data_IF_363913838025
#
_entry.id   IF_363913838025
#
_cell.length_a   1.000
_cell.length_b   1.000
_cell.length_c   1.000
_cell.angle_alpha   90.00
_cell.angle_beta   90.00
_cell.angle_gamma   90.00
#
_symmetry.space_group_name_H-M   'P 1'
#
loop_
_entity.id
_entity.type
_entity.pdbx_description
1 polymer ?
#
# COMPACT_ATOMS: atom_id res chain seq x y z
N UNK A 1 21.12 -12.38 -7.50
CA UNK A 1 19.63 -11.94 -7.02
C UNK A 1 19.05 -12.22 -5.70
N UNK A 2 19.65 -13.29 -5.13
CA UNK A 2 19.12 -14.31 -3.68
C UNK A 2 19.30 -13.13 -2.80
N UNK A 3 20.38 -12.53 -2.84
CA UNK A 3 21.29 -11.65 -1.43
C UNK A 3 19.87 -10.80 -1.12
N UNK A 4 19.83 -9.87 -2.35
CA UNK A 4 19.01 -8.82 -2.34
C UNK A 4 16.89 -9.35 -1.78
N UNK A 5 17.01 -10.53 -2.21
CA UNK A 5 15.68 -11.09 -1.99
C UNK A 5 15.61 -11.39 -0.53
N UNK A 6 16.67 -11.87 -0.11
CA UNK A 6 16.85 -12.17 1.29
C UNK A 6 17.05 -10.99 2.28
N UNK A 7 17.63 -9.86 1.85
CA UNK A 7 17.50 -8.84 2.62
C UNK A 7 16.55 -8.19 2.89
N UNK A 8 15.40 -8.20 1.89
CA UNK A 8 14.14 -7.31 1.75
C UNK A 8 13.52 -8.41 2.45
N UNK A 9 13.16 -9.81 2.68
CA UNK A 9 12.56 -10.54 3.18
C UNK A 9 12.79 -10.78 4.67
N UNK A 10 13.90 -10.36 5.04
CA UNK A 10 14.63 -10.13 6.38
C UNK A 10 13.53 -9.18 6.73
N UNK A 11 13.98 -7.99 6.12
CA UNK A 11 13.55 -6.41 6.71
C UNK A 11 11.96 -6.22 6.76
N UNK A 12 11.42 -7.10 5.79
CA UNK A 12 9.54 -7.38 5.80
C UNK A 12 9.23 -8.15 7.39
N UNK A 13 10.34 -9.15 7.51
CA UNK A 13 10.00 -9.91 8.66
C UNK A 13 10.11 -9.00 9.63
N UNK A 14 10.94 -8.36 10.00
CA UNK A 14 10.81 -7.55 11.36
C UNK A 14 10.20 -6.86 11.42
N UNK A 15 9.53 -6.21 10.19
CA UNK A 15 8.51 -4.81 10.27
C UNK A 15 7.25 -5.82 10.56
N UNK A 16 7.13 -6.96 10.10
CA UNK A 16 6.11 -8.13 10.73
C UNK A 16 5.80 -8.17 11.50
N UNK A 17 7.05 -8.69 12.47
CA UNK A 17 7.46 -9.39 13.73
C UNK A 17 6.95 -8.11 14.81
N UNK A 18 7.63 -6.40 14.17
CA UNK A 18 7.31 -5.95 15.49
C UNK A 18 5.99 -5.68 16.07
N UNK A 19 6.15 -5.84 17.59
CA UNK A 19 4.80 -5.25 18.42
C UNK A 19 3.82 -4.52 17.48
N UNK A 20 2.55 -5.15 17.67
CA UNK A 20 1.21 -4.36 16.59
C UNK A 20 0.86 -3.16 17.22
N UNK A 21 1.95 -2.11 17.31
CA UNK A 21 1.55 -0.77 17.61
C UNK A 21 2.23 0.21 16.17
N UNK A 22 2.68 -0.77 15.44
CA UNK A 22 2.35 -0.38 13.59
C UNK A 22 1.09 0.30 13.40
N UNK A 23 -0.08 -0.71 13.61
CA UNK A 23 -1.09 0.07 12.57
C UNK A 23 -1.71 1.46 12.60
N UNK A 24 -1.52 1.97 14.09
CA UNK A 24 -1.67 3.53 14.06
C UNK A 24 -0.81 4.31 13.56
N UNK A 25 0.41 4.07 13.55
CA UNK A 25 1.44 4.78 12.01
C UNK A 25 1.81 4.39 10.71
N UNK A 26 1.12 3.31 10.07
CA UNK A 26 0.86 2.54 9.03
C UNK A 26 0.28 3.49 8.14
N UNK A 27 -0.79 4.41 8.17
CA UNK A 27 -1.10 5.45 7.48
C UNK A 27 -0.20 6.27 7.25
N UNK A 28 0.78 6.67 8.36
CA UNK A 28 1.92 7.39 7.78
C UNK A 28 3.05 6.98 7.53
N UNK A 29 3.32 6.03 7.43
CA UNK A 29 4.61 5.11 7.12
C UNK A 29 3.88 5.14 5.26
N UNK A 30 2.67 4.65 4.67
CA UNK A 30 1.91 4.42 3.89
C UNK A 30 2.43 6.30 2.87
N UNK A 31 1.96 6.95 3.68
CA UNK A 31 1.97 7.99 3.22
C UNK A 31 3.20 8.89 2.51
N UNK A 32 4.77 8.41 3.55
CA UNK A 32 6.02 8.88 2.91
C UNK A 32 6.64 8.31 1.98
N UNK A 33 5.88 6.82 1.90
CA UNK A 33 6.09 5.30 0.50
C UNK A 33 5.60 6.38 -0.54
N UNK A 34 4.23 6.72 -0.56
CA UNK A 34 3.36 7.57 -1.53
C UNK A 34 4.25 8.64 -1.96
N UNK A 35 4.45 9.46 -1.31
CA UNK A 35 5.17 10.60 -1.00
C UNK A 35 6.53 10.57 -2.06
N UNK A 36 7.26 9.73 -1.50
CA UNK A 36 9.06 9.06 -1.54
C UNK A 36 8.73 8.77 -3.43
N UNK A 37 7.44 7.91 -3.82
CA UNK A 37 7.74 7.14 -4.89
C UNK A 37 6.90 8.38 -6.06
N UNK A 38 5.72 9.09 -5.64
CA UNK A 38 5.71 10.12 -6.35
C UNK A 38 7.01 10.85 -6.91
N UNK A 39 7.65 11.03 -5.69
CA UNK A 39 8.75 12.32 -6.19
C UNK A 39 10.29 11.82 -6.86
N UNK A 40 9.99 10.37 -6.49
CA UNK A 40 10.86 9.33 -7.83
C UNK A 40 9.93 9.20 -9.15
N UNK A 41 9.01 8.88 -9.12
CA UNK A 41 8.19 9.31 -10.44
C UNK A 41 8.35 9.76 -11.60
N UNK A 42 8.56 11.32 -10.60
CA UNK A 42 8.50 12.82 -11.52
C UNK A 42 9.81 13.04 -11.71
N UNK A 43 10.86 12.84 -11.22
CA UNK A 43 12.53 13.18 -11.00
C UNK A 43 12.33 12.06 -12.33
N UNK A 44 12.34 10.71 -12.80
CA UNK A 44 12.83 9.79 -13.66
C UNK A 44 11.84 9.89 -15.21
N UNK A 45 10.81 10.83 -14.94
CA UNK A 45 9.97 10.91 -15.83
C UNK A 45 10.27 12.36 -16.55
N UNK A 46 10.48 13.13 -15.65
CA UNK A 46 11.44 14.79 -15.98
C UNK A 46 12.76 14.22 -17.01
N UNK A 47 13.47 12.67 -16.88
CA UNK A 47 14.51 12.46 -17.74
C UNK A 47 14.13 11.82 -18.99
N UNK A 48 12.93 11.15 -19.02
CA UNK A 48 12.52 10.36 -19.98
C UNK A 48 11.30 10.93 -20.96
N UNK A 49 10.74 12.12 -20.60
CA UNK A 49 9.88 12.74 -21.77
C UNK A 49 9.20 12.15 -21.82
N UNK A 50 7.69 12.51 -21.70
CA UNK A 50 6.58 12.63 -21.86
C UNK A 50 5.41 11.42 -22.36
N UNK A 51 4.93 11.41 -21.42
CA UNK A 51 3.21 10.62 -21.88
C UNK A 51 3.23 9.30 -21.15
N UNK A 52 2.25 9.23 -20.18
CA UNK A 52 1.17 8.77 -19.41
C UNK A 52 0.65 9.63 -18.69
N UNK A 53 -0.86 9.86 -19.03
CA UNK A 53 -1.46 10.66 -18.76
C UNK A 53 -1.89 10.17 -17.36
N UNK A 54 -2.59 10.92 -16.26
CA UNK A 54 -2.48 10.53 -14.51
C UNK A 54 -4.18 9.89 -14.64
N UNK A 55 -3.97 9.06 -14.25
CA UNK A 55 -5.22 8.76 -13.70
C UNK A 55 -5.08 8.49 -12.19
N UNK A 56 -5.74 8.76 -11.23
CA UNK A 56 -5.97 8.85 -9.98
C UNK A 56 -5.73 7.73 -9.02
N UNK A 57 -5.03 7.04 -7.99
CA UNK A 57 -5.47 5.66 -7.66
C UNK A 57 -6.82 6.51 -6.85
N UNK A 58 -7.87 5.65 -7.12
CA UNK A 58 -9.44 5.96 -6.07
C UNK A 58 -9.00 4.82 -4.78
N UNK A 59 -8.66 5.86 -3.93
CA UNK A 59 -8.72 5.09 -2.71
C UNK A 59 -9.84 4.34 -2.05
N UNK A 60 -10.40 3.95 -2.64
CA UNK A 60 -11.99 2.87 -2.25
C UNK A 60 -11.07 1.50 -2.80
N UNK A 61 -10.83 0.98 -1.63
CA UNK A 61 -10.56 -0.89 -1.99
C UNK A 61 -9.87 -1.20 -0.70
N UNK A 62 -10.15 -1.40 0.39
CA UNK A 62 -9.71 -2.09 1.24
C UNK A 62 -10.40 -2.29 2.62
N UNK A 63 -11.24 -3.31 2.43
CA UNK A 63 -12.11 -4.58 2.94
C UNK A 63 -12.95 -3.98 4.02
N UNK A 64 -13.80 -5.28 5.02
CA UNK A 64 -13.97 -6.61 4.35
C UNK A 64 -15.09 -7.47 4.29
N UNK A 65 -15.31 -8.51 3.44
CA UNK A 65 -16.46 -9.08 3.50
C UNK A 65 -16.29 -9.99 4.62
N UNK A 66 -17.87 -9.98 5.59
CA UNK A 66 -18.43 -10.61 6.31
C UNK A 66 -19.80 -10.76 6.42
N UNK A 67 -19.79 -12.31 6.23
CA UNK A 67 -21.06 -12.91 5.82
C UNK A 67 -22.21 -12.67 7.36
N UNK A 68 -23.35 -12.76 7.05
CA UNK A 68 -24.51 -12.95 8.12
C UNK A 68 -25.50 -12.92 7.71
N UNK A 69 -26.51 -14.39 6.96
CA UNK A 69 -27.22 -15.37 7.20
C UNK A 69 -28.53 -14.53 7.61
N UNK A 70 -29.84 -14.42 6.90
CA UNK A 70 -31.11 -14.64 7.09
C UNK A 70 -31.94 -13.75 8.25
N UNK A 71 -32.81 -13.03 8.49
CA UNK A 71 -34.17 -13.19 8.83
C UNK A 71 -34.79 -11.80 8.37
N UNK A 72 -36.14 -12.39 7.06
CA UNK A 72 -37.45 -12.63 7.70
C UNK A 72 -37.53 -10.92 8.21
N UNK A 73 -38.71 -10.51 7.59
CA UNK A 73 -40.13 -10.11 7.78
C UNK A 73 -40.87 -9.50 6.84
N UNK A 74 -41.60 -10.04 6.08
CA UNK A 74 -43.15 -9.72 5.78
C UNK A 74 -43.38 -8.38 6.11
N UNK A 75 -44.02 -7.36 5.29
CA UNK A 75 -44.93 -6.75 5.19
C UNK A 75 -45.42 -6.01 3.90
#
# INVERSE_FOLDING_TARGET
MKKIIQKISAALQVVLLAPIKLPGKALNIIKYIALGLGVVETVLEDKDNKGVEEDPPTADGLLPNQDKEVQDEIQ
#
